data_IF_934039032955
#
_entry.id   IF_934039032955
#
_cell.length_a   1.000
_cell.length_b   1.000
_cell.length_c   1.000
_cell.angle_alpha   90.00
_cell.angle_beta   90.00
_cell.angle_gamma   90.00
#
_symmetry.space_group_name_H-M   'P 1'
#
loop_
_entity.id
_entity.type
_entity.pdbx_description
1 polymer ?
#
# COMPACT_ATOMS: atom_id res chain seq x y z
N UNK A 1 16.48 -3.20 7.01
CA UNK A 1 15.94 -3.70 5.80
C UNK A 1 15.25 -3.13 4.97
N UNK A 2 14.23 -1.84 5.74
CA UNK A 2 13.33 -0.87 4.87
C UNK A 2 14.47 0.05 3.87
N UNK A 3 15.26 0.47 4.78
CA UNK A 3 16.64 1.68 3.88
C UNK A 3 16.65 1.37 2.69
N UNK A 4 17.00 -0.23 2.01
CA UNK A 4 17.31 -0.20 0.60
C UNK A 4 15.71 -0.20 -0.60
N UNK A 5 14.54 0.13 0.06
CA UNK A 5 13.61 -0.30 -0.74
C UNK A 5 13.44 0.76 -1.03
N UNK A 6 13.02 1.21 -2.65
CA UNK A 6 13.02 2.55 -3.33
C UNK A 6 11.11 2.77 -2.52
N UNK A 7 11.60 3.76 -1.80
CA UNK A 7 10.45 4.72 -1.10
C UNK A 7 9.25 4.82 -1.75
N UNK A 8 9.41 5.11 -2.87
CA UNK A 8 8.79 5.98 -4.44
C UNK A 8 7.74 4.87 -5.05
N UNK A 9 8.34 3.19 -4.46
CA UNK A 9 7.87 2.07 -5.07
C UNK A 9 6.49 1.37 -4.04
N UNK A 10 7.82 1.16 -3.18
CA UNK A 10 7.27 0.72 -1.60
C UNK A 10 6.58 1.41 -0.49
N UNK A 11 5.67 0.81 -0.17
CA UNK A 11 5.01 1.45 0.96
C UNK A 11 4.45 0.23 2.25
N UNK A 12 4.54 0.83 3.05
CA UNK A 12 4.50 -0.52 4.55
C UNK A 12 2.96 -0.19 5.04
N UNK A 13 2.16 -1.03 5.01
CA UNK A 13 0.79 -1.38 5.19
C UNK A 13 0.28 -1.52 6.55
N UNK A 14 1.48 -2.64 6.85
CA UNK A 14 1.18 -2.95 8.34
C UNK A 14 2.94 -2.87 9.27
N UNK A 15 2.71 -3.48 10.23
CA UNK A 15 4.02 -3.24 11.39
C UNK A 15 4.93 -4.73 10.85
N UNK A 16 4.18 -5.42 9.98
CA UNK A 16 5.21 -6.04 9.49
C UNK A 16 5.11 -6.38 7.67
N UNK A 17 4.03 -5.88 7.08
CA UNK A 17 3.86 -6.14 5.58
C UNK A 17 4.05 -4.84 5.21
N UNK A 18 5.35 -4.89 4.28
CA UNK A 18 5.65 -4.08 2.95
C UNK A 18 5.32 -4.11 1.45
N UNK A 19 4.40 -3.58 1.08
CA UNK A 19 4.35 -3.84 -0.46
C UNK A 19 4.67 -3.14 -1.52
N UNK A 20 4.43 -3.38 -2.98
CA UNK A 20 4.76 -2.69 -3.71
C UNK A 20 3.97 -1.99 -4.70
N UNK A 21 4.03 -0.94 -4.59
CA UNK A 21 2.72 0.38 -5.06
C UNK A 21 1.97 -0.60 -6.71
N UNK A 22 3.24 -1.02 -7.43
CA UNK A 22 3.26 -1.20 -9.03
C UNK A 22 2.42 -2.38 -8.56
N UNK A 23 2.65 -3.53 -7.86
CA UNK A 23 1.48 -4.75 -7.74
C UNK A 23 -0.07 -4.41 -7.02
N UNK A 24 -0.61 -3.22 -7.05
CA UNK A 24 -1.67 -2.81 -5.95
C UNK A 24 -2.66 -3.17 -7.12
N UNK A 25 -3.48 -3.88 -7.34
CA UNK A 25 -4.94 -3.57 -8.34
C UNK A 25 -5.51 -3.13 -8.51
N UNK A 26 -5.93 -2.66 -6.92
CA UNK A 26 -7.10 -1.87 -6.43
C UNK A 26 -7.18 -1.87 -4.83
N UNK A 27 -7.50 -0.53 -4.13
CA UNK A 27 -7.60 -0.24 -2.58
C UNK A 27 -9.18 -0.21 -2.88
N UNK A 28 -9.29 -1.14 -1.53
CA UNK A 28 -10.96 -0.93 -0.85
C UNK A 28 -11.05 -0.03 0.33
N UNK A 29 -11.78 1.11 0.24
CA UNK A 29 -11.92 1.93 1.03
C UNK A 29 -13.16 1.53 2.04
N UNK A 30 -12.79 0.38 2.85
CA UNK A 30 -13.80 -0.25 4.05
C UNK A 30 -13.43 0.53 5.23
N UNK A 31 -13.93 -0.04 6.34
CA UNK A 31 -13.93 0.38 7.93
C UNK A 31 -12.20 0.28 8.19
N UNK A 32 -11.42 -1.16 7.85
CA UNK A 32 -10.39 -1.31 7.99
C UNK A 32 -9.11 -1.09 7.05
N UNK A 33 -9.66 -0.82 5.40
CA UNK A 33 -8.74 -0.15 4.53
C UNK A 33 -7.81 -1.37 4.23
N UNK A 34 -8.38 -1.96 2.55
CA UNK A 34 -7.80 -3.11 2.28
C UNK A 34 -6.89 -3.21 0.44
N UNK A 35 -6.18 -3.91 0.56
CA UNK A 35 -5.51 -3.55 -0.55
C UNK A 35 -4.84 -4.87 -1.21
N UNK A 36 -5.73 -4.93 -2.21
CA UNK A 36 -6.02 -6.33 -3.37
C UNK A 36 -4.43 -6.07 -4.18
N UNK A 37 -3.84 -7.42 -4.28
CA UNK A 37 -2.64 -7.13 -5.22
C UNK A 37 -3.19 -7.74 -6.37
N UNK A 38 -2.53 -7.70 -7.27
CA UNK A 38 -2.42 -8.31 -8.95
C UNK A 38 -2.46 -9.79 -8.43
N UNK A 39 -2.23 -10.72 -7.98
CA UNK A 39 -1.88 -12.05 -7.57
C UNK A 39 -3.42 -12.37 -6.95
N UNK A 40 -4.35 -11.09 -6.61
CA UNK A 40 -5.27 -12.02 -5.93
C UNK A 40 -5.19 -11.66 -4.44
N UNK A 41 -3.69 -11.04 -3.92
CA UNK A 41 -3.81 -11.37 -2.40
C UNK A 41 -4.59 -10.36 -2.10
N UNK A 42 -5.49 -10.17 -0.53
CA UNK A 42 -6.09 -9.30 0.39
C UNK A 42 -4.73 -9.02 1.60
N UNK A 43 -4.37 -7.68 1.97
CA UNK A 43 -3.64 -7.33 3.05
C UNK A 43 -4.16 -6.13 3.45
N UNK A 44 -4.92 -6.23 4.74
CA UNK A 44 -5.47 -5.26 5.69
C UNK A 44 -4.17 -4.18 5.93
N UNK A 45 -4.80 -2.54 5.65
CA UNK A 45 -3.81 -1.52 6.01
C UNK A 45 -3.95 -1.12 7.24
N UNK A 46 -2.97 -1.13 7.97
CA UNK A 46 -3.31 -0.36 9.58
C UNK A 46 -3.89 0.90 9.29
N UNK A 47 -4.87 1.37 10.42
CA UNK A 47 -5.47 2.38 10.02
C UNK A 47 -4.13 3.56 10.35
N UNK A 48 -3.30 3.61 11.21
CA UNK A 48 -2.70 4.66 11.43
C UNK A 48 -1.26 5.15 9.98
N UNK A 49 -1.58 3.85 8.87
CA UNK A 49 -0.57 3.88 7.99
C UNK A 49 -1.90 4.12 6.36
N UNK A 50 -3.03 3.97 6.78
CA UNK A 50 -3.51 4.14 5.63
C UNK A 50 -3.61 5.41 4.97
N UNK A 51 -3.22 6.18 5.45
CA UNK A 51 -3.54 7.88 5.00
C UNK A 51 -1.93 8.22 3.86
N UNK A 52 -1.51 7.08 4.79
CA UNK A 52 0.41 7.26 4.17
C UNK A 52 0.21 6.26 3.18
N UNK A 53 -0.64 5.30 3.02
CA UNK A 53 -0.46 4.67 1.15
C UNK A 53 -1.75 5.23 0.68
N UNK A 54 -2.55 6.00 1.12
CA UNK A 54 -3.35 6.83 0.33
C UNK A 54 -3.01 7.46 -0.43
N UNK A 55 -1.93 8.72 0.13
CA UNK A 55 -1.02 9.62 -0.16
C UNK A 55 -0.34 9.70 -1.27
N UNK A 56 0.78 8.25 -0.89
CA UNK A 56 1.77 7.91 -1.76
C UNK A 56 1.12 7.09 -3.22
N UNK A 57 -0.41 6.12 -3.33
CA UNK A 57 -1.17 5.43 -4.05
C UNK A 57 -1.66 6.96 -4.92
N UNK A 58 -2.37 7.97 -4.60
CA UNK A 58 -2.64 8.89 -5.80
C UNK A 58 -1.60 9.66 -6.11
N UNK A 59 -0.58 9.74 -5.53
CA UNK A 59 0.48 10.58 -6.12
C UNK A 59 1.25 9.61 -7.38
N UNK A 60 1.26 8.24 -7.04
CA UNK A 60 2.01 6.98 -8.36
C UNK A 60 0.42 7.68 -9.17
N UNK A 61 -0.71 7.09 -9.21
CA UNK A 61 -1.40 7.64 -10.21
C UNK A 61 -1.34 8.49 -10.69
N UNK A 62 -1.19 9.97 -10.65
CA UNK A 62 -1.01 10.98 -11.05
C UNK A 62 0.33 11.45 -11.78
N UNK A 63 1.26 10.12 -11.84
CA UNK A 63 2.48 10.52 -12.20
C UNK A 63 2.76 10.00 -13.63
#
# INVERSE_FOLDING_TARGET
YEKLLPGDTFVRIHDQHIINLTCIKEYIKGSGGEVILENGTRLIVASRRKDELLSRFEKWLKK
#
